data_IF_780834510212
#
_entry.id   IF_780834510212
#
_cell.length_a   1.000
_cell.length_b   1.000
_cell.length_c   1.000
_cell.angle_alpha   90.00
_cell.angle_beta   90.00
_cell.angle_gamma   90.00
#
_symmetry.space_group_name_H-M   'P 1'
#
loop_
_entity.id
_entity.type
_entity.pdbx_description
1 polymer ?
#
# COMPACT_ATOMS: atom_id res chain seq x y z
N UNK A 1 5.87 24.82 13.17
CA UNK A 1 5.52 23.94 14.52
C UNK A 1 4.02 22.95 14.07
N UNK A 2 4.38 21.30 14.09
CA UNK A 2 3.22 21.03 14.22
C UNK A 2 4.05 19.39 14.13
N UNK A 3 3.53 18.84 14.64
CA UNK A 3 3.85 17.51 15.88
C UNK A 3 4.93 16.16 15.20
N UNK A 4 5.59 16.03 16.16
CA UNK A 4 6.12 14.29 16.23
C UNK A 4 4.62 13.45 16.68
N UNK A 5 4.81 12.90 16.06
CA UNK A 5 4.35 11.29 16.35
C UNK A 5 5.00 9.99 15.73
N UNK A 6 6.09 10.04 16.43
CA UNK A 6 7.06 8.32 16.38
C UNK A 6 6.28 7.53 16.71
N UNK A 7 4.84 7.14 16.50
CA UNK A 7 4.65 5.99 17.15
C UNK A 7 5.55 4.67 16.59
N UNK A 8 6.10 4.01 17.35
CA UNK A 8 7.11 3.13 16.63
C UNK A 8 6.18 1.85 16.92
N UNK A 9 5.08 1.63 16.06
CA UNK A 9 4.95 0.21 15.57
C UNK A 9 5.89 -0.28 15.03
N UNK A 10 6.15 -1.51 15.44
CA UNK A 10 6.91 -2.24 15.03
C UNK A 10 6.31 -3.14 13.81
N UNK A 11 6.25 -1.99 12.73
CA UNK A 11 5.71 -2.30 11.40
C UNK A 11 6.77 -3.35 10.37
N UNK A 12 6.50 -3.72 9.60
CA UNK A 12 6.90 -4.33 8.62
C UNK A 12 6.58 -4.14 7.27
N UNK A 13 8.19 -3.64 7.22
CA UNK A 13 8.45 -3.45 5.61
C UNK A 13 9.42 -4.37 4.66
N UNK A 14 8.96 -4.91 3.25
CA UNK A 14 9.84 -5.89 2.54
C UNK A 14 9.14 -5.29 1.05
N UNK A 15 10.24 -5.83 0.25
CA UNK A 15 9.91 -5.19 -1.10
C UNK A 15 10.24 -6.55 -2.06
N UNK A 16 9.74 -6.98 -3.10
CA UNK A 16 9.40 -8.17 -3.51
C UNK A 16 9.88 -7.88 -5.12
N UNK A 17 10.28 -8.28 -5.95
CA UNK A 17 10.55 -8.03 -7.06
C UNK A 17 9.88 -9.21 -8.37
N UNK A 18 8.65 -9.00 -8.79
CA UNK A 18 7.90 -9.92 -9.41
C UNK A 18 8.06 -10.04 -11.01
N UNK A 19 8.68 -11.18 -11.25
CA UNK A 19 8.54 -11.36 -13.27
C UNK A 19 7.44 -11.70 -13.35
N UNK A 20 6.77 -10.69 -14.43
CA UNK A 20 5.94 -10.77 -14.97
C UNK A 20 5.44 -10.12 -16.86
N UNK A 21 5.07 -10.56 -17.42
CA UNK A 21 5.11 -10.27 -19.02
C UNK A 21 6.53 -9.62 -19.43
N UNK A 22 7.49 -10.23 -19.13
CA UNK A 22 8.64 -9.83 -19.60
C UNK A 22 9.41 -8.65 -18.64
N UNK A 23 8.63 -7.98 -17.67
CA UNK A 23 9.01 -6.73 -16.74
C UNK A 23 9.63 -7.47 -15.42
N UNK A 24 9.80 -6.55 -14.72
CA UNK A 24 10.07 -6.57 -13.12
C UNK A 24 9.32 -5.81 -12.50
N UNK A 25 8.56 -6.13 -11.96
CA UNK A 25 7.63 -5.37 -10.93
C UNK A 25 7.96 -5.03 -9.82
N UNK A 26 8.56 -4.19 -8.99
CA UNK A 26 9.15 -3.70 -8.02
C UNK A 26 7.52 -3.28 -6.85
N UNK A 27 7.64 -4.21 -5.74
CA UNK A 27 6.41 -4.35 -4.79
C UNK A 27 6.73 -4.24 -3.66
N UNK A 28 6.23 -3.23 -2.62
CA UNK A 28 6.35 -2.67 -1.48
C UNK A 28 5.36 -2.85 -0.94
N UNK A 29 5.70 -4.32 0.38
CA UNK A 29 4.38 -4.76 0.95
C UNK A 29 4.65 -3.98 2.30
N UNK A 30 4.10 -3.17 3.11
CA UNK A 30 3.91 -2.53 4.58
C UNK A 30 2.33 -2.35 5.04
N UNK A 31 3.13 -2.41 6.63
CA UNK A 31 1.66 -1.59 7.55
C UNK A 31 1.91 -0.63 7.83
N UNK A 32 3.28 0.43 7.55
CA UNK A 32 3.70 1.63 7.98
C UNK A 32 2.79 2.66 7.16
N UNK A 33 2.26 3.61 7.55
CA UNK A 33 1.39 4.44 6.97
C UNK A 33 2.58 5.36 6.56
N UNK A 34 3.67 5.96 7.53
CA UNK A 34 5.37 6.49 6.68
C UNK A 34 5.58 6.15 5.46
N UNK A 35 5.51 4.69 5.59
CA UNK A 35 6.24 4.11 3.76
C UNK A 35 4.95 4.55 2.88
N UNK A 36 3.60 4.14 3.14
CA UNK A 36 2.68 4.35 2.19
C UNK A 36 2.79 5.40 1.39
N UNK A 37 2.56 6.79 2.47
CA UNK A 37 3.00 7.79 2.65
C UNK A 37 4.23 8.49 1.12
N UNK A 38 5.57 8.06 1.93
CA UNK A 38 6.52 8.16 0.93
C UNK A 38 6.43 7.67 -0.02
N UNK A 39 5.84 6.31 -0.35
CA UNK A 39 5.78 6.24 -2.07
C UNK A 39 4.82 6.62 -2.37
N UNK A 40 3.42 6.93 -1.85
CA UNK A 40 3.06 8.05 -3.04
C UNK A 40 2.84 9.21 -3.56
N UNK A 41 4.03 9.91 -2.43
CA UNK A 41 4.68 11.03 -2.42
C UNK A 41 5.48 10.89 -3.65
N UNK A 42 6.45 9.93 -3.38
CA UNK A 42 7.34 8.95 -4.85
C UNK A 42 6.66 9.25 -6.09
N UNK A 43 6.01 8.71 -6.24
CA UNK A 43 4.64 8.51 -7.51
C UNK A 43 4.09 10.15 -7.78
N UNK A 44 3.68 10.30 -6.86
CA UNK A 44 3.29 11.96 -7.21
C UNK A 44 4.03 13.13 -7.63
N UNK A 45 5.20 12.96 -7.19
CA UNK A 45 6.59 13.77 -8.01
C UNK A 45 7.37 13.33 -9.16
N UNK A 46 7.49 12.05 -9.16
CA UNK A 46 7.62 10.95 -10.82
C UNK A 46 6.82 11.24 -11.61
N UNK A 47 5.13 11.38 -11.24
CA UNK A 47 4.03 11.79 -12.74
C UNK A 47 3.68 12.95 -12.27
N UNK A 48 4.11 13.66 -12.31
CA UNK A 48 3.77 15.32 -11.91
C UNK A 48 3.59 15.80 -13.50
N UNK A 49 2.41 16.38 -13.51
CA UNK A 49 2.16 17.04 -14.18
C UNK A 49 1.97 15.87 -15.63
N UNK A 50 1.49 14.70 -15.50
CA UNK A 50 1.66 13.21 -16.89
C UNK A 50 -0.13 12.64 -16.27
N UNK A 51 -0.75 12.47 -17.06
CA UNK A 51 -1.86 12.01 -17.25
C UNK A 51 -1.38 10.34 -16.72
N UNK A 52 -1.74 9.43 -15.89
CA UNK A 52 -1.32 8.58 -15.36
C UNK A 52 -2.28 7.89 -14.88
N UNK A 53 -2.43 6.58 -15.17
CA UNK A 53 -3.32 5.54 -14.44
C UNK A 53 -2.98 4.75 -13.38
N UNK A 54 -3.13 4.21 -12.20
CA UNK A 54 -2.73 3.76 -11.38
C UNK A 54 -3.98 2.77 -11.40
N UNK A 55 -3.77 1.20 -11.39
CA UNK A 55 -4.06 -0.06 -10.69
C UNK A 55 -4.10 -0.28 -9.81
N UNK A 56 -5.68 -0.17 -9.16
CA UNK A 56 -6.09 -0.25 -7.45
C UNK A 56 -7.22 -1.62 -7.72
N UNK A 57 -6.23 -2.10 -6.68
CA UNK A 57 -7.30 -3.63 -6.00
C UNK A 57 -7.52 -3.04 -4.82
N UNK A 58 -8.52 -4.27 -4.03
CA UNK A 58 -8.58 -4.48 -2.22
C UNK A 58 -9.15 -5.43 -2.03
N UNK A 59 -8.37 -5.59 -0.62
CA UNK A 59 -9.39 -7.02 -0.15
C UNK A 59 -9.62 -7.02 1.16
N UNK A 60 -10.27 -7.71 1.37
CA UNK A 60 -11.53 -7.65 3.30
C UNK A 60 -11.53 -9.10 3.17
N UNK A 61 -11.60 -8.65 5.16
CA UNK A 61 -11.63 -9.80 5.93
C UNK A 61 -12.79 -10.56 5.69
N UNK A 62 -12.91 -11.98 4.88
CA UNK A 62 -14.47 -12.95 4.99
C UNK A 62 -14.68 -12.53 6.47
N UNK A 63 -16.57 -12.56 6.49
CA UNK A 63 -17.07 -12.42 7.73
C UNK A 63 -18.12 -13.07 7.41
N UNK A 64 -18.29 -13.88 8.38
CA UNK A 64 -19.64 -15.00 8.31
C UNK A 64 -20.97 -14.84 8.81
N UNK A 65 -20.51 -13.70 10.11
CA UNK A 65 -21.72 -12.85 10.75
C UNK A 65 -22.77 -11.99 9.63
N UNK A 66 -24.03 -12.05 9.78
CA UNK A 66 -24.69 -11.12 8.85
C UNK A 66 -24.98 -9.54 9.96
N UNK A 67 -24.88 -8.67 8.98
CA UNK A 67 -25.18 -7.03 9.59
C UNK A 67 -23.70 -6.82 10.27
N UNK A 68 -22.47 -7.09 9.67
CA UNK A 68 -21.29 -6.48 10.22
C UNK A 68 -20.69 -5.98 8.66
N UNK A 69 -19.80 -5.11 8.96
CA UNK A 69 -18.87 -4.32 8.27
C UNK A 69 -17.68 -5.22 8.04
N UNK A 70 -17.24 -5.39 6.48
CA UNK A 70 -15.89 -6.16 6.36
C UNK A 70 -14.82 -4.96 6.75
N UNK A 71 -14.08 -5.31 7.39
CA UNK A 71 -12.83 -4.51 7.26
C UNK A 71 -11.65 -4.61 6.13
N UNK A 72 -11.27 -3.43 5.55
CA UNK A 72 -10.33 -3.67 4.27
C UNK A 72 -9.13 -3.89 5.04
N UNK A 73 -8.53 -5.64 4.77
CA UNK A 73 -7.24 -6.00 5.05
C UNK A 73 -6.40 -5.60 4.07
N UNK A 74 -6.53 -5.04 3.16
CA UNK A 74 -5.39 -4.69 1.80
C UNK A 74 -5.48 -3.91 1.07
N UNK A 75 -5.27 -2.55 0.49
CA UNK A 75 -4.92 -2.33 -0.29
C UNK A 75 -3.68 -2.27 -1.89
N UNK A 76 -3.88 -2.20 -2.51
CA UNK A 76 -2.97 -2.74 -3.52
C UNK A 76 -2.90 -1.63 -4.68
N UNK A 77 -1.91 -0.49 -5.11
CA UNK A 77 -1.76 0.34 -5.67
C UNK A 77 -0.69 0.15 -6.57
N UNK A 78 -0.82 0.25 -7.96
CA UNK A 78 0.06 -0.04 -9.05
C UNK A 78 0.55 1.04 -10.03
N UNK A 79 1.86 1.37 -10.11
CA UNK A 79 1.53 2.41 -11.62
C UNK A 79 3.22 1.50 -12.15
N UNK A 80 2.98 1.66 -13.36
CA UNK A 80 4.09 0.85 -14.38
C UNK A 80 4.68 -0.44 -13.86
N UNK A 81 5.63 0.27 -13.55
CA UNK A 81 6.65 -1.10 -12.60
C UNK A 81 6.83 -1.07 -11.22
N UNK A 82 5.99 -0.38 -10.78
CA UNK A 82 5.69 -0.59 -8.94
C UNK A 82 4.64 -0.43 -8.42
N UNK A 83 4.59 -1.34 -6.83
CA UNK A 83 3.53 -1.10 -6.79
C UNK A 83 3.56 -1.20 -5.34
N UNK A 84 2.62 -0.51 -4.77
CA UNK A 84 2.44 -0.60 -2.99
C UNK A 84 1.25 -1.70 -2.49
N UNK A 85 1.36 -2.23 -1.82
CA UNK A 85 0.40 -3.20 -0.75
C UNK A 85 0.39 -2.66 0.83
N UNK A 86 -0.65 -1.69 0.92
CA UNK A 86 -0.86 -1.25 2.27
C UNK A 86 -2.04 -2.39 2.95
N UNK A 87 -1.18 -3.13 4.03
CA UNK A 87 -1.66 -4.40 4.49
C UNK A 87 -2.23 -3.36 6.01
N UNK A 88 -2.82 -3.90 6.48
CA UNK A 88 -3.53 -3.45 7.93
C UNK A 88 -2.85 -4.27 9.21
N UNK A 89 -2.17 -3.47 10.37
CA UNK A 89 -2.21 -4.79 10.92
C UNK A 89 -3.00 -5.04 11.84
N UNK A 90 -3.68 -6.24 12.41
CA UNK A 90 -4.61 -7.08 13.39
C UNK A 90 -4.06 -5.66 14.80
N UNK A 91 -4.46 -4.87 15.41
CA UNK A 91 -4.77 -4.09 16.33
C UNK A 91 -5.46 -5.22 17.17
N UNK A 92 -4.46 -6.04 17.93
CA UNK A 92 -5.09 -7.15 18.90
C UNK A 92 -6.08 -6.17 20.06
#
# INVERSE_FOLDING_TARGET
MYSSYSSSSSGTTSKYYIKFGGQTIETTVTNKAAVANEWANAMLSKYSGKQTVVGLDNEWKPNFSRYTNNKLATLQLCIDNTCLILVKTSLN
#
